data_IF_820818351561
#
_entry.id   IF_820818351561
#
_cell.length_a   1.000
_cell.length_b   1.000
_cell.length_c   1.000
_cell.angle_alpha   90.00
_cell.angle_beta   90.00
_cell.angle_gamma   90.00
#
_symmetry.space_group_name_H-M   'P 1'
#
loop_
_entity.id
_entity.type
_entity.pdbx_description
1 polymer ?
#
# COMPACT_ATOMS: atom_id res chain seq x y z
N UNK A 1 -15.82 -49.90 54.77
CA UNK A 1 -16.18 -48.42 53.77
C UNK A 1 -15.23 -47.08 53.90
N UNK A 2 -14.44 -47.40 54.93
CA UNK A 2 -13.00 -46.32 54.50
C UNK A 2 -12.00 -45.89 53.43
N UNK A 3 -12.16 -46.79 52.36
CA UNK A 3 -10.89 -47.07 51.49
C UNK A 3 -11.39 -46.40 50.04
N UNK A 4 -12.75 -46.47 50.04
CA UNK A 4 -13.16 -45.93 48.65
C UNK A 4 -13.54 -44.53 48.77
N UNK A 5 -13.12 -43.93 49.65
CA UNK A 5 -13.90 -42.52 49.81
C UNK A 5 -12.37 -41.23 49.40
N UNK A 6 -11.09 -41.94 49.54
CA UNK A 6 -9.62 -41.16 49.85
C UNK A 6 -9.77 -41.67 47.84
N UNK A 7 -10.21 -42.67 47.00
CA UNK A 7 -9.81 -42.51 46.07
C UNK A 7 -10.71 -41.46 44.51
N UNK A 8 -11.82 -41.22 45.84
CA UNK A 8 -12.89 -39.97 44.79
C UNK A 8 -12.58 -38.73 44.94
N UNK A 9 -11.64 -38.49 46.03
CA UNK A 9 -11.08 -36.87 46.19
C UNK A 9 -9.71 -36.68 45.37
N UNK A 10 -9.10 -37.84 45.52
CA UNK A 10 -7.80 -37.58 44.81
C UNK A 10 -8.07 -37.49 43.10
N UNK A 11 -9.41 -37.73 42.11
CA UNK A 11 -9.31 -37.72 40.99
C UNK A 11 -10.49 -36.55 40.46
N UNK A 12 -10.63 -35.80 41.51
CA UNK A 12 -11.64 -34.32 41.58
C UNK A 12 -10.26 -32.76 41.56
N UNK A 13 -9.24 -33.54 41.58
CA UNK A 13 -8.47 -32.08 42.35
C UNK A 13 -7.47 -32.29 40.84
N UNK A 14 -7.86 -33.18 40.16
CA UNK A 14 -6.73 -33.56 39.09
C UNK A 14 -6.90 -32.32 37.75
N UNK A 15 -8.26 -31.92 37.49
CA UNK A 15 -8.97 -31.61 36.88
C UNK A 15 -8.58 -29.84 36.94
N UNK A 16 -8.81 -29.06 38.12
CA UNK A 16 -8.27 -28.00 38.39
C UNK A 16 -7.57 -27.35 38.32
N UNK A 17 -6.49 -28.52 38.01
CA UNK A 17 -4.97 -28.07 37.85
C UNK A 17 -4.20 -27.57 35.97
N UNK A 18 -5.36 -28.32 35.39
CA UNK A 18 -5.49 -27.71 33.79
C UNK A 18 -5.95 -26.64 33.90
N UNK A 19 -6.77 -25.89 34.14
CA UNK A 19 -7.53 -24.76 33.88
C UNK A 19 -7.04 -23.69 34.41
N UNK A 20 -5.74 -23.88 34.94
CA UNK A 20 -5.04 -22.60 35.74
C UNK A 20 -3.82 -22.20 34.41
N UNK A 21 -3.23 -23.38 33.23
CA UNK A 21 -2.41 -23.23 32.46
C UNK A 21 -2.82 -22.64 31.33
N UNK A 22 -4.25 -22.73 31.21
CA UNK A 22 -4.92 -22.25 29.74
C UNK A 22 -5.12 -20.71 29.80
N UNK A 23 -5.62 -20.17 31.13
CA UNK A 23 -5.88 -18.92 31.27
C UNK A 23 -4.25 -17.96 31.04
N UNK A 24 -3.31 -18.90 31.70
CA UNK A 24 -1.60 -18.10 31.82
C UNK A 24 -1.49 -18.33 30.58
N UNK A 25 -1.51 -18.97 29.35
CA UNK A 25 -1.01 -18.95 28.02
C UNK A 25 -1.70 -18.19 27.73
N UNK A 26 -2.70 -17.90 27.37
CA UNK A 26 -3.81 -16.90 27.32
C UNK A 26 -3.73 -15.07 27.16
N UNK A 27 -3.06 -15.21 28.01
CA UNK A 27 -2.45 -14.04 29.24
C UNK A 27 -0.88 -13.81 28.79
N UNK A 28 -0.39 -14.81 28.66
CA UNK A 28 0.96 -14.95 27.96
C UNK A 28 1.35 -14.63 26.74
N UNK A 29 0.03 -14.83 25.69
CA UNK A 29 0.04 -14.93 24.45
C UNK A 29 -0.96 -13.76 24.30
N UNK A 30 -1.52 -12.89 25.46
CA UNK A 30 -2.00 -11.46 25.09
C UNK A 30 -0.72 -10.52 25.74
N UNK A 31 0.31 -10.89 26.47
CA UNK A 31 1.20 -10.14 27.19
C UNK A 31 2.65 -10.81 26.74
N UNK A 32 2.97 -10.50 25.32
CA UNK A 32 4.30 -10.37 24.59
C UNK A 32 3.81 -10.44 23.17
N UNK A 33 2.92 -9.88 22.47
CA UNK A 33 3.27 -9.39 20.91
C UNK A 33 3.42 -7.81 21.05
N UNK A 34 4.82 -7.72 21.54
CA UNK A 34 4.97 -6.32 21.23
C UNK A 34 4.30 -5.99 19.65
N UNK A 35 3.22 -5.38 19.66
CA UNK A 35 2.39 -4.90 18.14
C UNK A 35 3.74 -4.73 17.12
N UNK A 36 3.70 -5.27 15.97
CA UNK A 36 5.01 -4.66 15.42
C UNK A 36 4.60 -3.30 14.95
N UNK A 37 5.41 -2.32 15.58
CA UNK A 37 4.96 -0.49 15.27
C UNK A 37 4.80 -1.00 13.62
N UNK A 38 3.39 -0.07 13.34
CA UNK A 38 2.90 0.38 11.62
C UNK A 38 3.90 1.59 11.19
N UNK A 39 4.65 2.21 12.11
CA UNK A 39 5.32 3.26 12.26
C UNK A 39 6.83 3.63 12.70
N UNK A 40 7.78 4.39 12.52
CA UNK A 40 9.02 4.68 13.11
C UNK A 40 9.10 6.66 13.47
N UNK A 41 8.77 7.59 14.44
CA UNK A 41 9.29 9.08 14.36
C UNK A 41 10.73 8.71 13.58
N UNK A 42 10.72 9.51 13.16
CA UNK A 42 12.43 9.74 12.89
C UNK A 42 12.98 11.24 12.68
N UNK A 43 14.13 11.48 12.55
CA UNK A 43 14.51 13.17 12.10
C UNK A 43 14.31 13.51 10.77
N UNK A 44 14.53 14.44 10.62
CA UNK A 44 14.58 14.62 8.79
C UNK A 44 16.41 14.17 8.00
N UNK A 45 17.01 13.69 8.84
CA UNK A 45 18.52 13.00 8.46
C UNK A 45 18.41 11.60 8.03
N UNK A 46 17.13 11.04 8.91
CA UNK A 46 17.11 9.69 8.54
C UNK A 46 16.28 8.52 7.17
N UNK A 47 16.59 7.38 7.02
CA UNK A 47 15.81 6.70 5.52
C UNK A 47 14.68 6.26 5.80
N UNK A 48 13.43 5.73 5.33
CA UNK A 48 12.67 5.03 5.50
C UNK A 48 11.93 4.53 3.96
N UNK A 49 11.88 3.22 4.20
CA UNK A 49 11.16 2.59 2.93
C UNK A 49 9.77 1.61 3.29
N UNK A 50 8.89 2.15 2.33
CA UNK A 50 7.53 1.20 2.86
C UNK A 50 7.37 0.62 1.25
N UNK A 51 7.49 -0.63 1.59
CA UNK A 51 7.20 -1.86 0.40
C UNK A 51 6.57 -3.15 0.56
N UNK A 52 6.57 -4.17 -0.38
CA UNK A 52 5.35 -5.34 -0.11
C UNK A 52 5.80 -5.83 0.50
N UNK A 53 7.08 -6.36 1.45
CA UNK A 53 7.95 -7.32 1.88
C UNK A 53 9.08 -6.78 2.34
N UNK A 54 10.02 -7.04 3.86
CA UNK A 54 10.97 -6.73 3.85
C UNK A 54 12.23 -7.50 3.03
N UNK A 55 12.23 -8.57 2.38
CA UNK A 55 12.86 -8.70 1.31
C UNK A 55 13.46 -7.54 0.45
N UNK A 56 12.35 -7.49 -0.71
CA UNK A 56 12.19 -6.49 -1.44
C UNK A 56 13.24 -4.84 -0.76
N UNK A 57 12.52 -4.63 0.37
CA UNK A 57 13.20 -3.17 1.03
C UNK A 57 14.66 -3.16 1.00
N UNK A 58 14.82 -4.35 1.54
CA UNK A 58 16.14 -4.73 1.68
C UNK A 58 17.34 -4.46 0.54
N UNK A 59 16.47 -5.71 -0.53
CA UNK A 59 17.48 -5.41 -2.12
C UNK A 59 17.49 -4.31 -2.52
N UNK A 60 16.25 -3.48 -2.27
CA UNK A 60 16.51 -1.74 -2.65
C UNK A 60 17.47 -1.39 -1.66
N UNK A 61 17.48 -1.23 -0.38
CA UNK A 61 18.57 -0.72 -0.03
C UNK A 61 20.42 -1.37 -0.09
N UNK A 62 20.52 -2.38 -0.61
CA UNK A 62 21.88 -3.00 -0.81
C UNK A 62 21.57 -2.41 -2.06
N UNK A 63 21.25 -2.35 -3.55
CA UNK A 63 21.09 -1.54 -4.62
C UNK A 63 22.09 -0.14 -4.37
N UNK A 64 21.10 0.31 -3.59
CA UNK A 64 21.57 2.37 -3.50
C UNK A 64 22.38 2.38 -2.62
N UNK A 65 23.17 1.17 -1.89
CA UNK A 65 24.61 1.14 -0.95
C UNK A 65 25.66 0.72 -2.37
N UNK A 66 24.82 0.15 -2.78
CA UNK A 66 26.41 -0.68 -4.13
C UNK A 66 26.48 0.94 -4.77
N UNK A 67 25.33 1.26 -5.51
CA UNK A 67 25.77 2.44 -6.22
C UNK A 67 26.35 3.96 -5.58
N UNK A 68 26.17 3.65 -4.17
CA UNK A 68 26.48 4.72 -3.43
C UNK A 68 28.59 4.48 -3.28
N UNK A 69 28.35 3.11 -3.10
CA UNK A 69 30.05 2.57 -3.26
C UNK A 69 30.74 2.45 -4.45
N UNK A 70 29.80 2.59 -5.74
CA UNK A 70 30.08 3.03 -6.82
C UNK A 70 30.73 4.71 -7.45
N UNK A 71 30.25 5.21 -6.55
CA UNK A 71 30.10 6.32 -6.43
C UNK A 71 28.80 7.04 -7.29
N UNK A 72 28.20 6.06 -7.91
CA UNK A 72 26.87 6.83 -8.32
C UNK A 72 25.90 7.62 -7.26
N UNK A 73 26.32 8.46 -7.52
CA UNK A 73 24.95 9.50 -6.79
C UNK A 73 23.90 9.53 -7.30
N UNK A 74 22.51 8.92 -6.27
CA UNK A 74 21.34 9.17 -6.34
C UNK A 74 20.30 10.63 -5.96
N UNK A 75 19.75 11.41 -6.72
CA UNK A 75 18.77 12.36 -6.13
C UNK A 75 17.07 11.43 -5.21
N UNK A 76 17.17 12.60 -4.40
CA UNK A 76 15.88 11.63 -3.72
C UNK A 76 14.30 11.37 -5.07
N UNK A 77 14.94 12.04 -6.14
CA UNK A 77 13.45 11.95 -7.46
C UNK A 77 14.06 10.35 -8.20
N UNK A 78 15.58 9.99 -8.32
CA UNK A 78 16.13 8.78 -8.71
C UNK A 78 16.16 7.74 -8.10
N UNK A 79 16.08 7.86 -6.65
CA UNK A 79 15.89 6.98 -5.41
C UNK A 79 14.38 6.58 -5.37
N UNK A 80 13.33 7.52 -5.92
CA UNK A 80 11.75 7.08 -5.78
C UNK A 80 12.04 6.29 -7.60
N UNK A 81 12.14 7.03 -8.35
CA UNK A 81 11.84 6.68 -9.89
C UNK A 81 12.62 4.60 -10.01
N UNK A 82 13.88 4.61 -9.54
CA UNK A 82 14.40 3.17 -9.19
C UNK A 82 13.59 2.68 -8.18
N UNK A 83 13.14 2.80 -7.41
CA UNK A 83 12.60 2.45 -6.28
C UNK A 83 11.00 1.70 -6.88
N UNK A 84 10.23 2.38 -7.91
CA UNK A 84 9.38 2.55 -8.56
C UNK A 84 9.36 1.59 -9.75
N UNK A 85 10.14 1.34 -10.26
CA UNK A 85 10.92 0.98 -11.52
C UNK A 85 10.53 -1.00 -10.96
N UNK A 86 11.65 -1.06 -9.69
CA UNK A 86 11.51 -2.57 -9.04
C UNK A 86 10.54 -2.65 -8.80
N UNK A 87 9.14 -2.22 -8.34
CA UNK A 87 7.93 -2.53 -8.03
C UNK A 87 7.31 -3.89 -9.80
N UNK A 88 7.46 -3.60 -10.90
CA UNK A 88 7.28 -4.16 -12.49
C UNK A 88 7.91 -5.55 -11.56
N UNK A 89 9.15 -5.71 -11.03
CA UNK A 89 9.51 -7.24 -10.38
C UNK A 89 8.55 -7.88 -9.31
N UNK A 90 8.57 -6.97 -8.29
CA UNK A 90 7.63 -6.99 -7.04
C UNK A 90 6.11 -7.51 -7.04
N UNK A 91 5.64 -6.50 -7.78
CA UNK A 91 3.93 -6.87 -7.67
C UNK A 91 3.71 -6.40 -9.41
N UNK A 92 4.33 -7.18 -10.62
CA UNK A 92 4.20 -7.67 -11.73
C UNK A 92 3.17 -7.92 -12.20
N UNK A 93 1.62 -8.26 -10.61
CA UNK A 93 -0.14 -8.30 -10.87
C UNK A 93 -0.07 -6.82 -11.12
N UNK A 94 0.51 -5.77 -10.61
CA UNK A 94 -0.05 -4.22 -10.19
C UNK A 94 0.46 -3.26 -10.74
N UNK A 95 1.88 -3.51 -10.80
CA UNK A 95 3.65 -2.73 -11.70
C UNK A 95 3.71 -3.58 -12.60
N UNK A 96 3.07 -2.67 -13.77
CA UNK A 96 3.54 -2.88 -15.37
C UNK A 96 3.98 -1.76 -16.02
N UNK A 97 4.66 -1.49 -17.31
CA UNK A 97 4.42 -0.50 -17.92
C UNK A 97 3.16 0.07 -18.24
N UNK A 98 2.32 -1.03 -18.58
CA UNK A 98 0.59 -0.53 -18.29
C UNK A 98 -0.13 0.27 -17.45
N UNK A 99 0.79 -0.11 -16.43
CA UNK A 99 0.11 0.27 -14.88
C UNK A 99 -0.24 1.91 -14.54
N UNK A 100 -1.56 2.41 -14.31
CA UNK A 100 -1.74 3.50 -13.54
C UNK A 100 -0.61 3.90 -12.83
N UNK A 101 -0.77 4.67 -12.71
CA UNK A 101 0.23 5.67 -11.28
C UNK A 101 0.15 7.05 -10.79
N UNK A 102 -0.46 6.87 -9.47
CA UNK A 102 -0.41 7.64 -9.25
C UNK A 102 0.54 8.08 -7.99
N UNK A 103 1.00 9.64 -7.65
CA UNK A 103 2.34 9.32 -6.77
C UNK A 103 1.86 10.70 -5.69
N UNK A 104 2.66 10.92 -4.63
CA UNK A 104 2.33 12.46 -3.69
C UNK A 104 4.06 12.48 -3.86
N UNK A 105 4.56 12.95 -3.85
CA UNK A 105 5.62 13.87 -3.63
C UNK A 105 5.65 15.11 -2.67
N UNK A 106 6.41 15.05 -1.41
CA UNK A 106 6.62 16.15 -0.69
C UNK A 106 8.10 16.25 -0.81
N UNK A 107 8.90 17.58 -1.83
CA UNK A 107 10.58 17.88 -1.97
C UNK A 107 10.22 19.19 -2.51
N UNK A 108 11.66 19.66 -1.04
CA UNK A 108 12.02 21.47 -1.16
C UNK A 108 10.81 22.09 -0.54
N UNK A 109 10.11 21.58 -0.07
CA UNK A 109 8.96 22.47 0.96
C UNK A 109 7.78 22.75 -0.02
N UNK A 110 7.36 21.74 -1.14
CA UNK A 110 6.74 22.10 -2.29
C UNK A 110 5.80 20.74 -2.17
N UNK A 111 4.59 20.79 -2.29
CA UNK A 111 4.25 19.37 -2.41
C UNK A 111 3.24 18.87 -4.00
N UNK A 112 3.36 18.21 -4.64
CA UNK A 112 2.93 17.40 -6.31
C UNK A 112 2.57 16.45 -6.08
N UNK A 113 1.24 16.82 -6.57
CA UNK A 113 0.45 15.64 -6.67
C UNK A 113 0.61 15.02 -8.62
N UNK A 114 0.40 13.68 -8.99
CA UNK A 114 0.59 13.48 -10.09
C UNK A 114 -0.24 12.02 -10.23
N UNK A 115 -1.18 12.19 -11.00
CA UNK A 115 -2.22 11.06 -11.74
C UNK A 115 -1.61 10.37 -13.08
N UNK A 116 -1.21 9.87 -13.64
CA UNK A 116 -0.26 9.06 -14.89
C UNK A 116 -1.38 7.93 -15.20
N UNK A 117 -2.65 8.04 -16.19
CA UNK A 117 -3.00 6.86 -16.64
C UNK A 117 -3.48 7.42 -18.07
N UNK A 118 -4.16 6.30 -18.44
CA UNK A 118 -4.74 6.01 -19.92
C UNK A 118 -6.00 5.75 -20.19
N UNK A 119 -6.72 6.28 -20.82
CA UNK A 119 -8.20 6.10 -20.91
C UNK A 119 -8.34 4.91 -22.67
N UNK A 120 -7.37 4.71 -22.99
CA UNK A 120 -7.57 3.27 -23.83
C UNK A 120 -6.34 2.64 -24.19
N UNK A 121 -6.38 1.70 -24.65
CA UNK A 121 -5.32 0.78 -24.65
C UNK A 121 -4.71 0.85 -25.91
N UNK A 122 -3.70 -0.20 -26.52
CA UNK A 122 -2.43 -0.10 -25.61
C UNK A 122 -1.83 1.43 -25.04
N UNK A 123 -1.44 1.36 -23.73
CA UNK A 123 -1.00 2.91 -23.31
C UNK A 123 0.09 2.72 -22.19
N UNK A 124 1.16 2.92 -22.03
CA UNK A 124 1.92 3.06 -20.85
C UNK A 124 2.40 3.91 -19.83
N UNK A 125 1.25 4.00 -18.98
CA UNK A 125 1.65 5.31 -18.32
C UNK A 125 1.99 5.25 -17.56
N UNK A 126 2.50 3.79 -16.47
CA UNK A 126 3.29 3.80 -15.45
C UNK A 126 5.11 4.78 -16.25
N UNK A 127 5.58 3.83 -17.00
CA UNK A 127 6.92 4.46 -17.45
C UNK A 127 6.67 6.06 -18.05
N UNK A 128 5.60 6.21 -19.06
CA UNK A 128 5.69 7.88 -18.80
C UNK A 128 5.94 8.71 -17.97
N UNK A 129 4.84 8.44 -16.78
CA UNK A 129 5.13 9.21 -15.62
C UNK A 129 6.47 9.07 -14.77
N UNK A 130 7.41 8.19 -14.92
CA UNK A 130 8.52 7.92 -14.40
C UNK A 130 10.02 8.45 -15.09
N UNK A 131 9.52 8.67 -16.30
CA UNK A 131 10.36 9.99 -17.56
C UNK A 131 9.59 11.16 -17.37
N UNK A 132 8.35 10.98 -17.17
CA UNK A 132 7.57 12.71 -16.95
C UNK A 132 8.41 13.43 -15.58
N UNK A 133 8.79 12.29 -14.16
CA UNK A 133 8.97 12.85 -13.03
C UNK A 133 10.60 12.99 -13.43
N UNK A 134 11.18 12.29 -13.86
CA UNK A 134 12.65 12.67 -14.50
C UNK A 134 13.14 14.18 -14.96
N UNK A 135 12.25 14.59 -15.61
CA UNK A 135 12.07 15.68 -16.11
C UNK A 135 11.82 16.75 -15.75
N UNK A 136 10.62 16.72 -14.82
CA UNK A 136 10.02 18.08 -14.16
C UNK A 136 10.76 18.08 -12.68
N UNK A 137 11.79 17.29 -12.30
CA UNK A 137 13.14 17.31 -11.48
C UNK A 137 13.94 17.83 -12.00
N UNK A 138 14.27 17.73 -13.00
CA UNK A 138 15.71 18.04 -13.75
C UNK A 138 16.57 16.84 -13.62
N UNK A 139 16.60 15.59 -13.17
CA UNK A 139 17.16 14.56 -12.57
C UNK A 139 18.24 14.72 -13.75
N UNK A 140 19.80 14.30 -13.82
CA UNK A 140 20.85 13.64 -14.51
C UNK A 140 20.69 12.53 -14.75
N UNK A 141 19.67 11.22 -14.63
CA UNK A 141 19.64 10.36 -14.95
C UNK A 141 18.27 9.89 -16.51
N UNK A 142 18.49 9.72 -17.61
CA UNK A 142 17.16 8.90 -17.70
C UNK A 142 16.53 7.77 -17.47
N UNK A 143 15.37 7.49 -17.78
CA UNK A 143 14.68 6.34 -16.97
C UNK A 143 15.60 4.99 -17.79
N UNK A 144 16.17 4.82 -19.27
CA UNK A 144 17.25 4.50 -19.59
C UNK A 144 18.34 4.05 -18.90
N UNK A 145 18.97 4.58 -18.21
CA UNK A 145 20.08 5.03 -17.67
C UNK A 145 19.58 3.76 -16.24
N UNK A 146 18.77 4.58 -15.48
CA UNK A 146 18.21 4.08 -14.17
C UNK A 146 17.54 2.40 -14.18
N UNK A 147 17.08 2.34 -15.20
CA UNK A 147 16.95 0.45 -15.56
C UNK A 147 17.86 -0.24 -15.47
N UNK A 148 19.29 0.38 -16.76
CA UNK A 148 20.03 -0.08 -16.87
C UNK A 148 21.46 -0.45 -15.47
N UNK A 149 21.38 0.44 -14.25
CA UNK A 149 22.08 0.48 -13.23
C UNK A 149 21.40 -0.43 -12.45
N UNK A 150 19.93 -1.14 -12.54
CA UNK A 150 18.75 -1.26 -11.86
C UNK A 150 19.80 -2.97 -12.47
N UNK A 151 19.57 -3.42 -13.90
CA UNK A 151 20.29 -4.49 -14.18
C UNK A 151 21.37 -5.15 -13.96
N UNK A 152 22.02 -4.48 -13.87
CA UNK A 152 23.68 -4.56 -13.17
C UNK A 152 24.58 -4.44 -12.11
N UNK A 153 23.02 -3.19 -11.17
CA UNK A 153 23.90 -3.79 -9.82
C UNK A 153 22.74 -4.49 -8.79
N UNK A 154 21.62 -4.55 -9.38
CA UNK A 154 20.85 -5.73 -8.00
C UNK A 154 21.12 -7.20 -8.60
N UNK A 155 21.90 -7.42 -7.42
CA UNK A 155 21.99 -9.14 -7.17
C UNK A 155 21.00 -9.85 -6.64
N UNK A 156 20.68 -9.25 -5.67
CA UNK A 156 19.47 -10.07 -4.38
C UNK A 156 18.36 -10.33 -5.39
N UNK A 157 17.90 -11.45 -4.99
CA UNK A 157 16.58 -11.69 -5.81
C UNK A 157 15.35 -11.23 -4.90
N UNK A 158 14.46 -10.33 -5.77
CA UNK A 158 12.86 -10.29 -5.35
C UNK A 158 12.14 -11.47 -5.08
N UNK A 159 11.76 -11.75 -3.77
CA UNK A 159 11.25 -12.89 -3.09
C UNK A 159 9.38 -12.60 -3.56
N UNK A 160 8.60 -13.29 -4.02
CA UNK A 160 7.37 -13.35 -3.73
C UNK A 160 7.18 -13.20 -2.33
N UNK A 161 5.95 -12.35 -2.42
CA UNK A 161 5.44 -11.46 -1.17
C UNK A 161 4.01 -12.35 -0.96
N UNK A 162 3.95 -12.08 0.15
CA UNK A 162 2.24 -12.80 0.06
C UNK A 162 0.71 -12.36 -0.34
N UNK A 163 0.72 -11.11 -0.71
CA UNK A 163 -0.25 -9.93 -1.49
C UNK A 163 -0.01 -10.99 -3.33
N UNK A 164 1.49 -11.13 -3.84
CA UNK A 164 1.50 -11.72 -4.86
C UNK A 164 0.92 -13.23 -4.68
N UNK A 165 1.67 -13.46 -3.84
CA UNK A 165 1.78 -15.51 -3.77
C UNK A 165 -0.18 -15.39 -3.94
N UNK A 166 -0.82 -14.59 -3.32
CA UNK A 166 -2.80 -14.73 -2.91
C UNK A 166 -2.78 -14.50 -4.95
N UNK A 167 -2.51 -13.61 -5.30
CA UNK A 167 -2.79 -12.97 -6.60
C UNK A 167 -2.82 -14.56 -7.40
N UNK A 168 -1.48 -15.16 -7.56
CA UNK A 168 -0.75 -16.29 -8.10
C UNK A 168 -2.36 -17.25 -7.83
N UNK A 169 -2.73 -17.39 -6.23
CA UNK A 169 -3.55 -18.38 -6.03
C UNK A 169 -4.75 -18.22 -6.59
N UNK A 170 -5.23 -17.01 -6.49
CA UNK A 170 -7.11 -16.75 -7.04
C UNK A 170 -6.65 -17.23 -8.10
N UNK A 171 -5.75 -16.85 -9.46
CA UNK A 171 -5.46 -16.84 -11.02
C UNK A 171 -4.57 -18.12 -11.30
N UNK A 172 -4.68 -19.34 -10.91
CA UNK A 172 -3.63 -20.85 -10.67
C UNK A 172 -4.43 -21.37 -11.90
N UNK A 173 -5.70 -21.01 -12.32
CA UNK A 173 -6.64 -21.96 -13.31
C UNK A 173 -5.98 -21.14 -15.03
N UNK A 174 -6.11 -19.76 -14.55
CA UNK A 174 -5.80 -19.00 -15.94
C UNK A 174 -4.26 -19.08 -16.04
N UNK A 175 -3.90 -18.71 -15.27
CA UNK A 175 -1.83 -18.99 -15.42
C UNK A 175 -1.53 -19.93 -16.92
N UNK A 176 -2.07 -21.68 -16.33
CA UNK A 176 -1.85 -22.77 -16.10
C UNK A 176 -1.95 -22.46 -18.54
N UNK A 177 -2.79 -21.84 -18.86
CA UNK A 177 -3.37 -21.75 -19.93
C UNK A 177 -2.89 -20.26 -20.70
N UNK A 178 -1.98 -19.58 -19.96
CA UNK A 178 -1.38 -18.38 -20.13
C UNK A 178 0.34 -18.11 -20.91
N UNK A 179 0.75 -17.52 -21.40
CA UNK A 179 2.22 -17.52 -21.93
C UNK A 179 2.91 -16.77 -20.51
N UNK A 180 2.34 -16.99 -19.48
CA UNK A 180 3.49 -16.89 -18.03
C UNK A 180 3.15 -17.48 -17.29
N UNK A 181 2.45 -19.33 -17.80
CA UNK A 181 3.32 -20.49 -16.92
C UNK A 181 4.49 -20.73 -16.32
N UNK A 182 5.36 -20.15 -17.55
CA UNK A 182 6.69 -20.42 -17.24
C UNK A 182 7.60 -19.73 -16.12
N UNK A 183 6.72 -18.53 -16.43
CA UNK A 183 7.59 -17.35 -15.21
C UNK A 183 7.00 -18.22 -13.63
N UNK A 184 5.42 -18.16 -13.53
CA UNK A 184 5.00 -18.41 -12.10
C UNK A 184 4.84 -19.65 -11.60
N UNK A 185 4.96 -20.74 -12.62
CA UNK A 185 4.78 -22.24 -12.35
C UNK A 185 5.67 -23.23 -12.33
N UNK A 186 5.75 -23.87 -11.50
CA UNK A 186 7.23 -24.71 -11.52
C UNK A 186 6.44 -26.05 -11.04
N UNK A 187 6.77 -26.92 -12.40
CA UNK A 187 6.00 -28.24 -12.41
C UNK A 187 4.51 -28.21 -11.92
N UNK A 188 3.59 -26.97 -11.88
CA UNK A 188 2.17 -26.76 -12.44
C UNK A 188 1.81 -26.55 -11.25
N UNK A 189 2.17 -26.05 -10.02
CA UNK A 189 2.68 -25.20 -9.01
C UNK A 189 3.01 -24.03 -8.77
N UNK A 190 2.15 -22.96 -8.41
CA UNK A 190 2.47 -21.51 -8.36
C UNK A 190 3.53 -21.28 -7.18
N UNK A 191 4.58 -20.19 -7.65
CA UNK A 191 5.54 -19.69 -6.91
C UNK A 191 4.98 -19.32 -5.56
N UNK A 192 5.14 -19.96 -3.93
CA UNK A 192 5.18 -19.48 -3.22
C UNK A 192 5.68 -18.64 -2.41
N UNK A 193 5.23 -17.76 -0.80
CA UNK A 193 6.38 -16.81 -0.93
C UNK A 193 7.84 -17.49 -0.08
N UNK A 194 8.66 -16.56 -0.06
CA UNK A 194 9.79 -16.88 -0.39
C UNK A 194 10.81 -17.22 -1.77
N UNK A 195 10.16 -17.94 -2.67
CA UNK A 195 10.47 -17.86 -3.73
C UNK A 195 10.83 -17.27 -4.28
N UNK A 196 11.73 -17.20 -5.47
CA UNK A 196 12.54 -15.64 -6.15
C UNK A 196 11.45 -15.63 -7.26
N UNK A 197 10.57 -14.79 -7.79
CA UNK A 197 10.44 -14.07 -8.93
C UNK A 197 11.28 -14.06 -10.05
N UNK A 198 10.86 -14.54 -11.25
CA UNK A 198 12.31 -14.32 -12.27
C UNK A 198 12.53 -12.68 -12.75
N UNK A 199 13.77 -12.32 -13.10
CA UNK A 199 14.76 -11.12 -12.79
C UNK A 199 14.27 -10.59 -14.57
N UNK A 200 13.16 -9.22 -14.06
CA UNK A 200 13.25 -8.47 -15.25
C UNK A 200 14.27 -7.83 -15.90
N UNK A 201 14.50 -7.97 -16.74
CA UNK A 201 15.64 -6.95 -17.74
C UNK A 201 14.99 -5.29 -18.03
N UNK A 202 15.19 -4.14 -16.99
CA UNK A 202 14.51 -3.45 -17.08
C UNK A 202 14.66 -2.15 -18.28
N UNK A 203 16.39 -2.28 -18.43
CA UNK A 203 16.72 -1.44 -19.42
C UNK A 203 16.29 -1.74 -21.28
N UNK A 204 15.36 -3.22 -21.06
CA UNK A 204 15.08 -3.75 -22.71
C UNK A 204 13.67 -2.98 -22.42
N UNK A 205 12.90 -3.31 -21.58
CA UNK A 205 11.51 -3.07 -21.37
C UNK A 205 11.59 -1.78 -21.62
N UNK A 206 11.96 -1.10 -21.08
CA UNK A 206 12.15 0.74 -21.09
C UNK A 206 12.61 0.68 -22.72
N UNK A 207 13.53 0.25 -23.55
CA UNK A 207 13.51 0.43 -24.57
C UNK A 207 12.73 -0.06 -25.52
N UNK A 208 11.94 -0.95 -24.86
CA UNK A 208 10.56 -1.38 -26.29
C UNK A 208 9.32 -0.21 -25.70
N UNK A 209 9.54 0.21 -24.41
CA UNK A 209 8.31 1.42 -24.11
C UNK A 209 9.13 2.78 -25.28
N UNK A 210 10.47 3.21 -25.36
CA UNK A 210 10.24 4.43 -26.11
C UNK A 210 10.16 3.80 -27.67
N UNK A 211 10.25 2.89 -28.16
CA UNK A 211 9.85 2.20 -29.55
C UNK A 211 8.41 2.57 -29.58
N UNK A 212 7.62 2.24 -28.62
CA UNK A 212 6.16 2.14 -29.01
C UNK A 212 5.84 3.35 -28.50
N UNK A 213 6.51 4.12 -27.37
CA UNK A 213 5.41 5.51 -27.31
C UNK A 213 4.85 6.28 -28.29
N UNK A 214 5.22 6.67 -29.30
CA UNK A 214 4.85 7.34 -30.14
C UNK A 214 3.35 6.80 -30.93
N UNK A 215 3.50 5.81 -30.82
CA UNK A 215 2.22 4.80 -31.63
C UNK A 215 0.93 4.45 -30.40
N UNK A 216 1.25 5.31 -29.21
CA UNK A 216 0.46 4.38 -28.02
C UNK A 216 -0.02 5.69 -27.42
N UNK A 217 -1.64 5.83 -27.34
CA UNK A 217 -2.73 6.62 -27.00
C UNK A 217 -1.84 8.34 -26.52
N UNK A 218 -3.19 9.31 -26.39
CA UNK A 218 -3.19 10.55 -25.73
C UNK A 218 -3.17 9.90 -24.26
N UNK A 219 -1.82 10.04 -23.39
CA UNK A 219 -1.58 10.32 -22.18
C UNK A 219 -2.60 11.56 -21.71
N UNK A 220 -2.71 11.19 -20.66
CA UNK A 220 -3.10 12.08 -19.72
C UNK A 220 -2.43 12.58 -17.96
N UNK A 221 -1.87 13.55 -17.82
CA UNK A 221 -1.04 13.96 -16.52
C UNK A 221 -2.13 14.65 -16.03
N UNK A 222 -2.28 14.19 -15.02
CA UNK A 222 -3.06 15.46 -14.20
C UNK A 222 -2.01 15.95 -13.25
N UNK A 223 -1.56 16.90 -13.13
CA UNK A 223 -0.39 17.41 -12.42
C UNK A 223 -1.27 18.91 -11.37
N UNK A 224 -1.98 17.94 -10.27
CA UNK A 224 -2.40 19.13 -9.31
C UNK A 224 -1.51 19.63 -8.41
N UNK A 225 -1.40 20.35 -7.58
CA UNK A 225 -1.63 20.73 -6.44
C UNK A 225 -2.82 19.46 -6.11
N UNK A 226 -3.17 18.79 -4.98
CA UNK A 226 -3.98 17.74 -4.80
C UNK A 226 -5.05 18.96 -4.96
N UNK A 227 -6.07 18.86 -5.98
CA UNK A 227 -7.54 19.59 -5.94
C UNK A 227 -8.30 20.21 -4.62
N UNK A 228 -8.21 21.62 -4.42
CA UNK A 228 -8.61 22.20 -3.43
C UNK A 228 -10.63 22.30 -3.58
N UNK A 229 -10.64 21.28 -4.99
CA UNK A 229 -12.34 21.22 -5.24
C UNK A 229 -13.40 20.60 -4.91
N UNK A 230 -13.60 20.90 -3.64
CA UNK A 230 -15.26 20.19 -3.99
C UNK A 230 -15.44 19.76 -1.98
N UNK A 231 -14.18 19.66 -1.55
CA UNK A 231 -14.52 19.72 0.10
C UNK A 231 -13.38 20.50 0.73
N UNK A 232 -14.29 21.62 1.19
CA UNK A 232 -13.18 22.34 1.97
C UNK A 232 -13.96 22.25 3.49
N UNK A 233 -13.96 20.82 4.05
CA UNK A 233 -14.02 20.88 5.44
C UNK A 233 -12.89 22.03 6.28
N UNK A 234 -13.21 23.69 5.88
CA UNK A 234 -12.58 24.67 7.01
C UNK A 234 -12.83 24.47 8.73
N UNK A 235 -12.14 23.46 9.03
CA UNK A 235 -12.55 23.80 10.60
C UNK A 235 -11.04 24.89 10.72
N UNK A 236 -11.49 26.10 11.53
CA UNK A 236 -10.73 26.95 12.04
C UNK A 236 -9.12 26.84 11.82
N UNK A 237 -8.81 25.55 12.24
CA UNK A 237 -7.50 25.43 12.28
C UNK A 237 -6.79 24.22 11.21
N UNK A 238 -7.56 23.78 10.15
CA UNK A 238 -7.25 23.16 9.37
C UNK A 238 -7.15 23.45 7.59
N UNK A 239 -6.97 22.07 7.30
CA UNK A 239 -6.72 22.62 5.50
C UNK A 239 -6.51 21.17 4.98
N UNK A 240 -7.68 20.71 4.46
CA UNK A 240 -7.95 19.49 4.02
C UNK A 240 -8.03 19.09 2.58
N UNK A 241 -7.18 18.34 1.34
CA UNK A 241 -7.58 18.61 0.14
C UNK A 241 -7.13 17.42 0.11
N UNK A 242 -8.21 16.67 -1.25
CA UNK A 242 -8.66 15.29 -2.03
C UNK A 242 -8.55 15.12 -2.93
N UNK A 243 -8.37 14.02 -3.25
CA UNK A 243 -9.00 13.57 -5.10
C UNK A 243 -9.63 13.19 -4.64
N UNK A 244 -10.87 13.18 -4.39
CA UNK A 244 -12.51 12.76 -4.26
C UNK A 244 -13.29 14.21 -3.81
N UNK A 245 -14.54 14.24 -4.28
CA UNK A 245 -15.38 14.91 -3.46
C UNK A 245 -16.03 13.86 -2.48
N UNK A 246 -15.48 15.06 -1.39
CA UNK A 246 -16.06 13.89 -0.15
C UNK A 246 -17.51 14.60 0.35
N UNK A 247 -18.29 15.65 -0.39
CA UNK A 247 -19.69 15.67 0.00
C UNK A 247 -20.25 14.67 -0.80
N UNK A 248 -20.03 13.40 -1.56
CA UNK A 248 -20.53 12.52 -2.20
C UNK A 248 -21.02 11.77 -1.10
N UNK A 249 -20.18 12.00 -0.03
CA UNK A 249 -20.43 10.70 1.50
C UNK A 249 -21.16 11.50 2.34
N UNK A 250 -21.67 13.40 2.07
CA UNK A 250 -22.68 13.54 3.16
C UNK A 250 -23.86 13.31 2.98
N UNK A 251 -24.60 12.74 1.21
CA UNK A 251 -25.39 12.04 1.26
C UNK A 251 -25.37 10.80 1.18
N UNK A 252 -26.21 9.89 1.59
CA UNK A 252 -26.49 8.46 1.73
C UNK A 252 -26.26 7.89 0.12
N UNK A 253 -25.44 8.71 -0.63
CA UNK A 253 -24.84 8.25 -1.82
C UNK A 253 -23.29 7.37 -2.09
N UNK A 254 -23.49 5.93 -1.82
CA UNK A 254 -22.41 5.12 -1.67
C UNK A 254 -22.59 4.26 -3.34
N UNK A 255 -21.09 4.61 -3.73
CA UNK A 255 -20.70 3.90 -5.07
C UNK A 255 -20.91 2.22 -4.87
N UNK A 256 -22.27 1.60 -4.72
CA UNK A 256 -22.13 0.60 -5.13
C UNK A 256 -21.62 -0.39 -5.96
N UNK A 257 -21.42 0.24 -7.76
CA UNK A 257 -20.52 -0.22 -9.00
C UNK A 257 -19.56 0.31 -9.35
N UNK A 258 -18.29 -0.83 -8.40
CA UNK A 258 -17.48 -0.54 -8.84
C UNK A 258 -16.18 -1.79 -8.64
N UNK A 259 -15.63 -1.88 -9.85
CA UNK A 259 -14.71 -3.45 -9.00
C UNK A 259 -13.53 -3.02 -7.76
N UNK A 260 -13.55 -4.10 -6.84
CA UNK A 260 -12.74 -3.79 -5.42
C UNK A 260 -11.52 -3.57 -6.34
N UNK A 261 -11.13 -2.12 -5.75
CA UNK A 261 -9.87 -2.02 -6.06
C UNK A 261 -8.84 -2.67 -5.37
N UNK A 262 -7.65 -2.75 -6.44
CA UNK A 262 -6.40 -3.46 -5.51
C UNK A 262 -5.48 -2.25 -6.02
N UNK A 263 -4.40 -2.32 -5.28
CA UNK A 263 -2.93 -1.65 -5.68
C UNK A 263 -1.61 -2.06 -4.74
N UNK A 264 -0.96 -1.83 -5.78
CA UNK A 264 0.46 -1.64 -4.80
C UNK A 264 1.12 -0.29 -4.44
N UNK A 265 1.15 -0.50 -2.96
CA UNK A 265 1.29 0.93 -2.89
C UNK A 265 3.26 1.02 -1.70
N UNK A 266 3.59 2.16 -1.94
CA UNK A 266 4.89 1.97 -1.53
C UNK A 266 5.49 3.25 -1.47
N UNK A 267 7.11 3.64 -0.57
CA UNK A 267 7.10 5.08 -0.25
C UNK A 267 8.59 5.37 0.11
N UNK A 268 8.71 6.12 0.02
CA UNK A 268 10.13 6.51 0.06
C UNK A 268 10.19 8.05 1.27
N UNK A 269 10.98 8.24 2.19
CA UNK A 269 11.10 9.25 3.08
C UNK A 269 12.32 9.07 3.50
N UNK A 270 13.53 10.60 3.01
CA UNK A 270 14.58 10.75 2.78
C UNK A 270 14.82 12.21 2.58
N UNK A 271 15.71 12.67 3.87
CA UNK A 271 16.51 13.80 3.77
C UNK A 271 15.27 14.96 3.94
N UNK A 272 14.42 14.78 4.92
CA UNK A 272 13.20 15.54 4.83
C UNK A 272 11.94 15.73 3.26
N UNK A 273 12.32 14.91 2.10
CA UNK A 273 11.46 15.19 1.61
C UNK A 273 10.54 13.54 1.31
N UNK A 274 9.83 13.26 1.15
CA UNK A 274 8.83 11.63 0.75
C UNK A 274 8.06 11.99 -0.89
N UNK A 275 7.67 10.95 -0.69
CA UNK A 275 7.13 10.44 -1.99
C UNK A 275 6.55 9.01 -1.57
N UNK A 276 4.95 9.30 -2.18
CA UNK A 276 4.15 7.85 -2.21
C UNK A 276 3.59 7.65 -3.10
N UNK A 277 3.57 6.01 -3.38
CA UNK A 277 3.45 5.90 -4.80
C UNK A 277 2.47 4.67 -4.90
N UNK A 278 1.52 5.16 -5.62
CA UNK A 278 0.25 3.61 -5.96
C UNK A 278 0.63 3.48 -7.48
N UNK A 279 0.50 2.13 -7.72
CA UNK A 279 -0.18 1.06 -9.27
C UNK A 279 -1.15 0.26 -8.65
N UNK A 280 -1.94 0.85 -10.02
CA UNK A 280 -2.76 -0.58 -10.23
C UNK A 280 -3.36 -0.75 -11.92
N UNK A 281 -3.66 -1.55 -12.17
CA UNK A 281 -4.06 -2.15 -13.41
C UNK A 281 -5.14 -3.05 -13.42
N UNK A 282 -5.73 -2.97 -14.35
CA UNK A 282 -6.86 -4.16 -14.31
C UNK A 282 -6.05 -5.23 -15.28
N UNK A 283 -6.49 -6.41 -15.13
CA UNK A 283 -6.31 -7.27 -16.04
C UNK A 283 -7.18 -8.01 -17.17
N UNK A 284 -7.54 -7.80 -17.89
CA UNK A 284 -8.69 -8.31 -19.00
C UNK A 284 -7.96 -9.69 -18.50
N UNK A 285 -6.46 -10.25 -19.35
CA UNK A 285 -6.66 -11.33 -19.74
C UNK A 285 -5.17 -11.37 -19.00
N UNK A 286 -4.88 -12.79 -18.20
CA UNK A 286 -3.48 -12.82 -17.85
C UNK A 286 -2.30 -13.04 -19.05
N UNK A 287 -2.54 -12.08 -20.32
CA UNK A 287 -1.04 -12.24 -20.87
C UNK A 287 -0.23 -11.35 -19.87
N UNK A 288 1.67 -12.33 -21.05
CA UNK A 288 2.46 -11.42 -20.75
C UNK A 288 3.23 -10.02 -21.87
N UNK A 289 3.12 -8.91 -21.36
CA UNK A 289 3.52 -7.81 -21.71
C UNK A 289 4.80 -8.07 -22.56
N UNK A 290 5.24 -7.83 -23.95
CA UNK A 290 6.23 -8.11 -24.88
C UNK A 290 7.20 -9.26 -24.70
N UNK A 291 6.37 -10.51 -24.46
CA UNK A 291 6.75 -11.71 -24.50
C UNK A 291 7.42 -11.68 -23.26
N UNK A 292 7.22 -10.51 -21.98
CA UNK A 292 8.33 -11.08 -20.65
C UNK A 292 7.13 -11.48 -19.51
N UNK A 293 7.71 -11.46 -18.06
CA UNK A 293 6.57 -12.36 -17.47
C UNK A 293 6.34 -11.50 -16.61
N UNK A 294 5.65 -9.90 -17.13
CA UNK A 294 5.17 -8.29 -16.97
C UNK A 294 3.42 -9.12 -17.44
N UNK A 295 2.61 -8.81 -16.73
CA UNK A 295 1.36 -8.89 -16.67
C UNK A 295 0.64 -7.39 -18.11
N UNK A 296 -0.23 -7.74 -18.65
CA UNK A 296 -0.31 -6.59 -19.66
C UNK A 296 -1.62 -6.31 -18.95
N UNK A 297 -2.17 -5.27 -18.71
CA UNK A 297 -2.88 -4.58 -18.39
C UNK A 297 -3.78 -3.51 -19.22
N UNK A 298 -4.61 -2.57 -17.91
CA UNK A 298 -5.26 -1.61 -19.03
C UNK A 298 -4.67 -0.20 -18.04
N UNK A 299 -4.64 0.74 -18.58
CA UNK A 299 -4.32 1.96 -18.10
C UNK A 299 -5.06 2.89 -16.96
N UNK A 300 -6.47 2.29 -17.18
CA UNK A 300 -7.57 2.55 -16.65
C UNK A 300 -7.75 1.84 -15.27
N UNK A 301 -6.59 1.38 -14.75
CA UNK A 301 -6.62 0.99 -13.61
C UNK A 301 -7.46 1.63 -12.15
N UNK A 302 -7.48 1.22 -11.43
CA UNK A 302 -7.86 1.79 -9.76
C UNK A 302 -7.84 2.94 -9.47
N UNK A 303 -8.40 4.54 -9.34
CA UNK A 303 -7.99 5.32 -8.54
C UNK A 303 -8.09 5.14 -6.98
N UNK A 304 -6.60 5.29 -6.75
CA UNK A 304 -6.26 5.23 -5.59
C UNK A 304 -7.04 7.15 -4.76
N UNK A 305 -7.33 7.16 -3.73
CA UNK A 305 -7.72 7.95 -3.11
C UNK A 305 -6.75 8.72 -1.99
N UNK A 306 -6.57 10.17 -2.06
CA UNK A 306 -5.65 10.83 -1.45
C UNK A 306 -6.23 11.71 -0.87
N UNK A 307 -5.96 12.31 0.15
CA UNK A 307 -6.39 13.25 1.25
C UNK A 307 -4.67 13.54 2.05
N UNK A 308 -4.65 15.25 1.83
CA UNK A 308 -3.94 16.00 2.34
C UNK A 308 -4.67 16.58 4.03
N UNK A 309 -4.08 16.95 4.46
CA UNK A 309 -4.23 17.42 6.12
C UNK A 309 -3.20 18.05 6.23
N UNK A 310 -3.15 19.72 6.97
CA UNK A 310 -2.12 20.94 6.66
C UNK A 310 -2.95 21.24 8.17
N UNK A 311 -2.49 21.09 9.62
CA UNK A 311 -2.98 22.18 10.40
C UNK A 311 -1.45 22.98 11.38
N UNK A 312 -1.41 23.74 11.47
CA UNK A 312 -0.13 24.64 12.13
C UNK A 312 1.18 23.97 11.08
N UNK A 313 2.17 23.18 11.58
CA UNK A 313 3.12 22.58 10.75
C UNK A 313 2.77 21.31 10.61
N UNK A 314 1.96 20.83 11.34
CA UNK A 314 1.76 19.25 11.12
C UNK A 314 1.42 19.28 9.66
N UNK A 315 1.77 18.22 9.14
CA UNK A 315 1.07 17.60 7.94
C UNK A 315 0.45 16.32 7.52
N UNK A 316 -0.37 15.90 6.94
CA UNK A 316 -0.62 14.42 6.79
C UNK A 316 -1.05 14.19 5.18
N UNK A 317 -0.68 12.79 4.78
CA UNK A 317 -0.95 12.57 3.78
C UNK A 317 -1.17 10.63 3.84
N UNK A 318 -2.89 10.74 3.33
CA UNK A 318 -3.54 9.54 3.77
C UNK A 318 -4.16 9.25 2.41
N UNK A 319 -3.70 7.76 2.07
CA UNK A 319 -3.64 6.85 1.07
C UNK A 319 -5.13 5.46 1.19
N UNK A 320 -6.19 5.96 0.44
CA UNK A 320 -6.96 4.68 0.54
C UNK A 320 -7.25 3.98 -0.95
N UNK A 321 -6.63 2.87 -0.70
CA UNK A 321 -6.00 2.34 -2.15
C UNK A 321 -6.14 0.90 -2.65
N UNK A 322 -7.14 0.28 -1.44
CA UNK A 322 -8.22 -0.96 -1.20
C UNK A 322 -9.13 -0.86 -0.90
N UNK A 323 -10.67 -1.92 -1.48
CA UNK A 323 -11.45 -1.46 -1.18
C UNK A 323 -12.35 -1.73 -1.95
N UNK A 324 -13.64 -1.48 -1.30
CA UNK A 324 -15.29 -1.76 -2.24
C UNK A 324 -15.39 -0.21 -2.68
N UNK A 325 -15.03 1.11 -1.92
CA UNK A 325 -15.26 2.00 -1.61
C UNK A 325 -14.30 2.61 -0.90
N UNK A 326 -13.11 2.80 -1.30
CA UNK A 326 -11.87 3.77 -0.60
C UNK A 326 -11.87 5.24 -0.25
N UNK A 327 -13.11 5.64 -0.91
CA UNK A 327 -13.57 7.48 -0.82
C UNK A 327 -14.49 6.96 0.31
N UNK A 328 -15.20 6.89 0.80
CA UNK A 328 -15.64 6.52 1.91
C UNK A 328 -15.08 6.42 2.95
N UNK A 329 -13.94 5.19 3.02
CA UNK A 329 -13.02 5.19 4.02
C UNK A 329 -12.72 6.50 4.08
N UNK A 330 -11.90 7.27 3.49
CA UNK A 330 -10.93 8.54 3.77
C UNK A 330 -12.32 9.14 4.14
N UNK A 331 -13.61 9.71 3.94
CA UNK A 331 -14.58 10.16 4.40
C UNK A 331 -14.86 10.06 5.54
N UNK A 332 -14.75 8.86 5.91
CA UNK A 332 -15.56 8.50 7.21
C UNK A 332 -14.04 8.88 8.58
N UNK A 333 -12.63 8.73 7.98
CA UNK A 333 -11.38 9.00 8.50
C UNK A 333 -11.85 10.72 9.18
N UNK A 334 -11.79 11.15 8.15
CA UNK A 334 -12.03 12.62 8.14
C UNK A 334 -13.05 13.34 9.73
N UNK A 335 -14.11 12.50 9.41
CA UNK A 335 -15.49 12.73 10.05
C UNK A 335 -15.10 12.33 11.33
N UNK A 336 -13.89 11.59 11.66
CA UNK A 336 -13.51 11.07 12.86
C UNK A 336 -12.24 11.95 13.68
N UNK A 337 -12.28 13.11 13.50
CA UNK A 337 -11.39 13.84 13.99
C UNK A 337 -9.82 13.80 13.37
N UNK A 338 -10.19 13.40 12.18
CA UNK A 338 -8.23 13.16 11.49
C UNK A 338 -7.75 14.88 11.44
N UNK A 339 -8.74 15.57 11.44
CA UNK A 339 -8.39 17.10 11.39
C UNK A 339 -7.46 17.73 12.72
N UNK A 340 -7.77 16.78 13.75
CA UNK A 340 -7.42 17.19 15.01
C UNK A 340 -5.94 16.84 15.55
N UNK A 341 -5.77 15.31 14.70
CA UNK A 341 -4.30 14.83 14.84
C UNK A 341 -3.22 15.75 15.09
N UNK A 342 -2.42 15.50 15.98
CA UNK A 342 -0.91 16.14 16.56
C UNK A 342 -0.20 15.35 16.98
N UNK A 343 -0.25 13.68 16.79
CA UNK A 343 0.86 12.89 16.79
C UNK A 343 0.89 11.46 16.61
N UNK A 344 1.83 11.16 16.50
CA UNK A 344 2.09 9.73 15.36
C UNK A 344 1.28 8.70 16.12
N UNK A 345 0.77 8.80 17.07
CA UNK A 345 -0.04 7.76 18.13
C UNK A 345 -1.42 8.03 17.64
N UNK A 346 -2.02 9.19 17.41
CA UNK A 346 -3.25 9.66 16.84
C UNK A 346 -3.33 9.00 15.96
N UNK A 347 -2.40 9.27 14.68
CA UNK A 347 -2.38 8.73 13.44
C UNK A 347 -2.62 6.99 13.29
N UNK A 348 -1.89 6.27 14.25
CA UNK A 348 -1.75 4.66 14.33
C UNK A 348 -2.94 4.19 14.60
N UNK A 349 -3.97 4.97 15.97
CA UNK A 349 -5.10 4.55 16.37
C UNK A 349 -5.45 4.89 15.31
N UNK A 350 -5.92 5.89 14.74
CA UNK A 350 -6.93 6.28 13.16
C UNK A 350 -6.67 4.99 12.49
N UNK A 351 -5.62 4.66 11.68
CA UNK A 351 -5.33 3.72 10.92
C UNK A 351 -5.94 2.21 11.25
N UNK A 352 -5.17 1.74 13.05
CA UNK A 352 -5.72 0.71 13.21
C UNK A 352 -7.22 0.32 13.50
N UNK A 353 -8.19 1.73 13.62
CA UNK A 353 -9.53 1.57 13.91
C UNK A 353 -10.12 0.93 13.09
N UNK A 354 -11.36 0.24 13.97
CA UNK A 354 -12.20 -0.58 13.20
C UNK A 354 -13.02 0.55 11.90
N UNK A 355 -12.98 -0.12 10.47
CA UNK A 355 -14.12 0.55 9.55
C UNK A 355 -15.00 0.12 9.27
N UNK A 356 -15.76 0.79 8.55
CA UNK A 356 -17.30 0.45 8.01
C UNK A 356 -17.45 0.69 7.07
N UNK A 357 -17.95 0.28 6.18
CA UNK A 357 -18.96 0.72 4.67
C UNK A 357 -20.36 0.73 4.73
N UNK A 358 -21.02 1.88 4.33
CA UNK A 358 -22.27 1.66 3.82
C UNK A 358 -22.31 1.05 2.14
N UNK A 359 -23.56 0.26 2.13
CA UNK A 359 -23.81 -0.60 0.55
C UNK A 359 -25.10 0.27 0.18
N UNK A 360 -25.02 0.62 -0.32
CA UNK A 360 -26.69 1.02 -1.16
C UNK A 360 -26.34 -0.41 -2.30
N UNK A 361 -27.88 -0.85 -2.55
CA UNK A 361 -28.29 -2.18 -2.79
C UNK A 361 -28.11 -3.32 -2.75
N UNK A 362 -28.88 -4.25 -1.86
CA UNK A 362 -29.31 -3.81 -0.77
C UNK A 362 -28.43 -2.60 0.21
N UNK A 363 -29.22 -2.20 0.79
CA UNK A 363 -29.03 -1.26 2.12
C UNK A 363 -28.36 -2.31 3.00
N UNK A 364 -27.06 -2.29 3.19
CA UNK A 364 -26.39 -2.65 4.27
C UNK A 364 -25.44 -2.05 5.12
N UNK A 365 -24.79 -2.57 6.17
CA UNK A 365 -23.85 -2.45 6.69
C UNK A 365 -22.29 -3.34 6.54
N UNK A 366 -21.15 -2.58 6.05
CA UNK A 366 -20.15 -3.76 6.44
C UNK A 366 -19.07 -3.27 7.38
N UNK A 367 -18.61 -3.99 8.54
CA UNK A 367 -18.23 -3.94 9.68
C UNK A 367 -16.83 -4.71 10.35
N UNK A 368 -15.74 -4.01 10.50
CA UNK A 368 -14.78 -4.89 10.68
C UNK A 368 -14.65 -5.04 12.33
N UNK A 369 -16.09 -5.79 13.27
CA UNK A 369 -16.44 -6.07 14.15
C UNK A 369 -15.37 -6.68 15.19
N UNK A 370 -14.63 -7.46 14.47
CA UNK A 370 -12.54 -7.85 15.33
C UNK A 370 -11.81 -7.11 15.68
N UNK A 371 -11.97 -5.72 15.16
CA UNK A 371 -11.06 -4.66 15.67
C UNK A 371 -12.19 -3.40 16.17
N UNK A 372 -13.02 -3.43 16.25
CA UNK A 372 -14.26 -2.66 16.75
C UNK A 372 -14.82 -2.57 18.09
N UNK A 373 -15.30 -1.32 18.45
CA UNK A 373 -15.76 -1.57 20.08
C UNK A 373 -17.23 -1.83 19.79
N UNK A 374 -17.33 -2.81 21.18
CA UNK A 374 -18.92 -2.90 21.51
C UNK A 374 -20.42 -1.64 21.19
N UNK A 375 -19.71 -0.75 21.62
CA UNK A 375 -20.25 0.66 21.37
C UNK A 375 -19.94 0.80 19.84
N UNK A 376 -19.59 0.88 19.58
CA UNK A 376 -19.75 1.30 17.99
C UNK A 376 -20.52 0.37 16.96
N UNK A 377 -20.31 -1.03 17.66
CA UNK A 377 -20.99 -2.49 16.94
C UNK A 377 -22.92 -1.76 17.40
N UNK A 378 -22.83 -1.57 18.21
CA UNK A 378 -24.19 -1.21 19.15
C UNK A 378 -24.93 0.34 18.50
N UNK A 379 -24.17 1.24 18.29
CA UNK A 379 -24.34 2.17 17.90
C UNK A 379 -24.49 1.77 15.93
N UNK A 380 -23.91 1.16 15.34
CA UNK A 380 -24.28 0.82 13.70
C UNK A 380 -25.64 -0.19 14.14
N UNK A 381 -25.71 -1.02 14.86
CA UNK A 381 -26.98 -1.59 14.73
C UNK A 381 -28.29 -0.64 14.86
N UNK A 382 -27.93 0.83 16.04
CA UNK A 382 -29.16 1.47 15.97
C UNK A 382 -29.76 2.08 14.64
N UNK A 383 -28.92 1.86 13.59
CA UNK A 383 -29.24 2.16 12.37
C UNK A 383 -30.55 1.55 11.55
N UNK A 384 -30.67 0.28 12.00
CA UNK A 384 -31.75 -0.08 11.51
C UNK A 384 -31.31 -1.70 10.25
N UNK A 385 -30.27 -0.92 9.69
CA UNK A 385 -29.72 -1.70 8.63
C UNK A 385 -28.99 -3.11 8.80
N UNK A 386 -28.83 -4.13 7.63
CA UNK A 386 -28.55 -5.52 7.46
C UNK A 386 -26.94 -5.19 8.42
N UNK A 387 -26.20 -6.21 9.10
CA UNK A 387 -24.87 -5.52 9.57
C UNK A 387 -24.01 -6.97 9.57
N UNK A 388 -23.16 -6.42 8.48
CA UNK A 388 -22.44 -8.17 7.91
C UNK A 388 -20.59 -7.88 8.77
N UNK A 389 -20.25 -8.62 8.50
CA UNK A 389 -18.48 -8.57 9.42
C UNK A 389 -17.85 -8.96 7.95
N UNK A 390 -16.83 -7.90 7.91
CA UNK A 390 -15.84 -8.47 6.99
C UNK A 390 -14.64 -8.44 7.79
N UNK A 391 -13.51 -9.08 7.27
CA UNK A 391 -12.18 -9.57 8.46
C UNK A 391 -11.13 -8.08 7.70
N UNK A 392 -11.56 -7.63 6.90
CA UNK A 392 -10.61 -6.77 6.35
C UNK A 392 -11.43 -5.63 4.84
N UNK A 393 -11.63 -4.49 4.98
CA UNK A 393 -12.45 -3.30 4.00
C UNK A 393 -11.38 -2.62 3.23
N UNK A 394 -9.98 -2.66 3.59
CA UNK A 394 -9.24 -2.13 2.81
C UNK A 394 -8.22 -1.60 3.06
N UNK A 395 -7.48 -0.79 2.73
CA UNK A 395 -5.83 -0.37 3.46
C UNK A 395 -6.07 0.98 3.35
N UNK A 396 -5.25 1.42 4.53
CA UNK A 396 -4.82 3.18 4.52
C UNK A 396 -3.32 3.21 4.84
N UNK A 397 -2.80 3.89 4.10
CA UNK A 397 -1.09 4.37 4.08
C UNK A 397 -1.53 5.71 4.21
N UNK A 398 -0.09 6.25 5.17
CA UNK A 398 -0.11 7.53 5.74
C UNK A 398 1.39 8.33 5.45
N UNK A 399 1.65 9.24 5.25
CA UNK A 399 2.76 10.01 6.18
C UNK A 399 2.11 11.13 7.07
N UNK A 400 3.35 11.48 7.97
CA UNK A 400 2.87 12.20 9.09
C UNK A 400 4.35 13.09 9.16
N UNK A 401 3.92 14.39 9.58
CA UNK A 401 5.53 15.37 9.97
C UNK A 401 4.33 15.94 10.60
N UNK A 402 5.34 16.12 12.27
CA UNK A 402 4.74 16.53 13.42
C UNK A 402 6.06 17.44 13.91
N UNK A 403 6.31 18.82 14.03
CA UNK A 403 7.69 19.20 13.98
C UNK A 403 8.22 19.18 13.08
N UNK A 404 9.38 18.42 13.55
CA UNK A 404 10.67 17.87 12.80
C UNK A 404 10.81 16.45 12.61
N UNK A 405 10.03 15.83 13.44
CA UNK A 405 9.61 14.86 13.07
C UNK A 405 8.95 13.95 11.85
N UNK A 406 8.63 12.99 11.33
CA UNK A 406 8.37 12.57 10.18
C UNK A 406 8.15 11.04 9.86
N UNK A 407 7.10 10.74 9.63
CA UNK A 407 7.11 8.82 9.30
C UNK A 407 6.43 8.50 8.23
N UNK A 408 6.57 7.38 7.61
CA UNK A 408 5.61 6.38 7.01
C UNK A 408 4.60 5.57 7.88
N UNK A 409 3.89 5.54 7.23
CA UNK A 409 2.55 4.36 8.14
C UNK A 409 2.34 3.14 7.56
N UNK A 410 2.01 2.54 7.63
CA UNK A 410 1.72 1.09 6.96
C UNK A 410 0.49 1.03 7.75
N UNK A 411 -1.08 0.01 6.81
CA UNK A 411 -2.09 -0.57 7.69
C UNK A 411 -1.10 -1.92 8.10
N UNK A 412 -2.00 -1.67 9.46
CA UNK A 412 -1.67 -3.50 9.99
C UNK A 412 -2.27 -4.64 9.33
N UNK A 413 -3.68 -4.20 8.48
CA UNK A 413 -4.01 -5.41 7.85
C UNK A 413 -3.82 -5.80 6.80
N UNK A 414 -2.38 -4.84 5.90
CA UNK A 414 -1.70 -4.90 4.76
C UNK A 414 -0.40 -5.91 5.34
N UNK A 415 0.04 -7.11 4.42
CA UNK A 415 1.21 -7.14 4.25
C UNK A 415 2.37 -6.78 3.71
N UNK A 416 3.10 -5.62 4.17
CA UNK A 416 3.65 -4.75 3.91
C UNK A 416 5.26 -4.55 5.08
N UNK A 417 6.14 -4.06 4.88
CA UNK A 417 6.77 -3.68 5.49
C UNK A 417 7.52 -2.28 5.46
N UNK A 418 7.56 -1.55 6.93
CA UNK A 418 8.30 -0.18 6.98
C UNK A 418 9.64 0.00 7.62
N UNK A 419 10.62 -0.10 7.07
CA UNK A 419 11.40 0.06 7.57
C UNK A 419 12.16 1.23 8.56
N UNK A 420 12.29 0.99 9.67
CA UNK A 420 13.32 1.77 10.32
C UNK A 420 14.42 2.29 10.17
N UNK A 421 15.01 2.84 10.64
CA UNK A 421 16.58 3.48 10.92
C UNK A 421 16.79 2.60 12.01
N UNK A 422 17.99 1.48 11.94
CA UNK A 422 18.59 1.40 13.40
C UNK A 422 18.77 2.45 13.95
N UNK A 423 18.32 2.64 15.87
CA UNK A 423 18.76 3.62 16.13
C UNK A 423 20.39 3.36 16.00
N UNK A 424 21.37 3.88 15.99
CA UNK A 424 22.51 4.40 16.29
C UNK A 424 22.67 4.68 17.53
N UNK A 425 22.89 3.00 17.79
CA UNK A 425 23.46 3.26 19.66
C UNK A 425 24.55 3.79 19.79
#
# INVERSE_FOLDING_TARGET
MKRLTLFAIICLTSCSLFIKNEKSDVEKALKKNQAALNYCPIKRKANQLLGASENFVKSYRKLVQTLRLKKIHLSFIDRYVVYALMQMNSRPDQASPTSRHQVFIGHRGKDYYFDFFAKKSPAYPFLFGLDGLLKAFSSRYSLKRLGGLIDRYQKEPILVSQNFYSFLKQNKKILKKSNLKNYYLKAGQILHPGESIPKLKLKSIIAKYYKNKKNVGRFKTLVRYIPSEKSKINTSDSNIHCNIDLNLYNRPLYLSKGAYGDSANFGLFDEGSVALGVTSQALDTLQGLWGTNLFQGTGTGYQARFCKITRKENKMIFISSKGKDPGQHLSHFLKRNAHYIDSFKNVDDLITSARYLHLVDPLRIIYESRRGSKLKLNMLRKEGYPLYHSSNLGYIWAWGKFGNLSSLFRDPRAHSFVSCPETEH
#
